data_IF_608138664321
#
_entry.id   IF_608138664321
#
_cell.length_a   1.000
_cell.length_b   1.000
_cell.length_c   1.000
_cell.angle_alpha   90.00
_cell.angle_beta   90.00
_cell.angle_gamma   90.00
#
_symmetry.space_group_name_H-M   'P 1'
#
loop_
_entity.id
_entity.type
_entity.pdbx_description
1 polymer ?
#
# COMPACT_ATOMS: atom_id res chain seq x y z
N UNK A 1 34.96 19.75 3.40
CA UNK A 1 33.66 19.55 2.32
C UNK A 1 33.55 18.38 1.99
N UNK A 2 33.81 17.54 2.13
CA UNK A 2 33.22 15.91 1.38
C UNK A 2 32.65 15.27 2.40
N UNK A 3 32.75 15.37 3.67
CA UNK A 3 32.74 14.49 4.82
C UNK A 3 31.37 15.17 5.73
N UNK A 4 31.10 16.42 5.41
CA UNK A 4 30.12 17.16 5.84
C UNK A 4 28.81 16.75 4.97
N UNK A 5 28.71 16.17 3.63
CA UNK A 5 27.83 15.96 2.97
C UNK A 5 27.82 14.79 2.71
N UNK A 6 28.22 13.49 3.34
CA UNK A 6 28.22 12.16 3.54
C UNK A 6 27.25 11.97 4.63
N UNK A 7 27.18 13.23 5.58
CA UNK A 7 27.07 13.34 6.78
C UNK A 7 25.35 13.32 6.59
N UNK A 8 25.16 14.56 5.43
CA UNK A 8 23.58 15.05 5.35
C UNK A 8 22.90 13.85 4.37
N UNK A 9 23.58 13.59 3.66
CA UNK A 9 22.81 12.06 2.56
C UNK A 9 22.55 11.12 3.60
N UNK A 10 22.97 10.46 4.54
CA UNK A 10 22.80 9.26 5.66
C UNK A 10 21.98 10.46 6.67
N UNK A 11 21.92 11.44 7.05
CA UNK A 11 21.07 11.77 7.96
C UNK A 11 19.32 12.21 6.94
N UNK A 12 19.25 12.39 6.17
CA UNK A 12 18.13 12.29 5.24
C UNK A 12 17.73 11.83 5.00
N UNK A 13 18.46 9.80 4.84
CA UNK A 13 18.01 8.42 4.44
C UNK A 13 17.58 8.47 5.73
N UNK A 14 18.31 8.78 7.31
CA UNK A 14 17.65 7.75 8.76
C UNK A 14 16.65 8.61 8.88
N UNK A 15 16.18 10.35 8.40
CA UNK A 15 14.87 10.58 8.98
C UNK A 15 13.88 10.12 8.64
N UNK A 16 14.05 9.49 7.09
CA UNK A 16 13.35 8.67 6.20
C UNK A 16 13.01 6.91 6.80
N UNK A 17 13.76 6.88 8.04
CA UNK A 17 13.61 5.21 8.56
C UNK A 17 13.24 5.44 9.89
N UNK A 18 12.60 6.72 10.88
CA UNK A 18 11.49 6.19 11.76
C UNK A 18 10.59 5.63 11.03
N UNK A 19 9.99 4.72 11.60
CA UNK A 19 9.09 3.90 11.17
C UNK A 19 7.83 5.29 12.44
N UNK A 20 7.12 5.69 11.37
CA UNK A 20 5.90 6.76 11.60
C UNK A 20 4.92 4.97 12.38
N UNK A 21 4.72 5.57 13.56
CA UNK A 21 3.78 4.69 14.33
C UNK A 21 3.11 3.73 13.71
N UNK A 22 2.82 2.92 13.15
CA UNK A 22 2.11 1.92 13.35
C UNK A 22 1.71 1.53 14.81
N UNK A 23 0.69 2.32 15.43
CA UNK A 23 -0.62 1.66 15.97
C UNK A 23 -0.50 0.24 16.05
N UNK A 24 0.33 -0.51 16.98
CA UNK A 24 0.60 -1.82 17.04
C UNK A 24 -0.43 -1.97 18.31
N UNK A 25 -1.60 -2.27 17.48
CA UNK A 25 -2.64 -2.91 18.26
C UNK A 25 -1.91 -4.32 18.41
N UNK A 26 -1.12 -4.63 19.62
CA UNK A 26 -0.71 -6.10 20.03
C UNK A 26 -1.67 -6.28 21.17
N UNK A 27 -2.98 -6.58 20.78
CA UNK A 27 -3.33 -7.57 21.60
C UNK A 27 -3.24 -8.94 20.64
N UNK A 28 -2.60 -10.14 20.89
CA UNK A 28 -2.43 -11.18 20.43
C UNK A 28 -4.13 -12.01 21.30
N UNK A 29 -4.97 -11.17 20.76
CA UNK A 29 -6.12 -11.76 21.05
C UNK A 29 -6.40 -13.14 20.67
N UNK A 30 -5.50 -14.12 20.08
CA UNK A 30 -5.89 -15.59 19.70
C UNK A 30 -6.22 -16.08 21.22
N UNK A 31 -7.20 -15.69 22.05
CA UNK A 31 -8.20 -16.20 22.53
C UNK A 31 -9.14 -17.02 22.26
N UNK A 32 -9.49 -18.55 22.07
CA UNK A 32 -10.19 -19.44 21.59
C UNK A 32 -11.57 -18.90 22.17
N UNK A 33 -12.22 -18.01 20.93
CA UNK A 33 -14.08 -17.92 21.50
C UNK A 33 -14.63 -19.17 21.38
N UNK A 34 -14.63 -19.36 23.12
CA UNK A 34 -15.31 -20.67 23.79
C UNK A 34 -16.61 -20.88 22.70
N UNK A 35 -17.21 -22.01 22.29
CA UNK A 35 -18.26 -22.16 21.73
C UNK A 35 -19.65 -21.47 22.70
N UNK A 36 -19.80 -21.45 24.09
CA UNK A 36 -20.48 -20.40 24.88
C UNK A 36 -20.01 -19.17 24.19
N UNK A 37 -19.14 -17.77 24.21
CA UNK A 37 -19.14 -17.16 23.57
C UNK A 37 -19.60 -16.54 22.44
N UNK A 38 -19.33 -17.27 21.42
CA UNK A 38 -20.06 -17.63 20.13
C UNK A 38 -21.74 -17.35 19.87
N UNK A 39 -22.27 -18.36 20.58
CA UNK A 39 -23.74 -18.82 21.13
C UNK A 39 -23.99 -17.39 21.39
N UNK A 40 -23.57 -16.57 22.73
CA UNK A 40 -24.01 -15.27 23.35
C UNK A 40 -23.77 -14.35 22.39
N UNK A 41 -23.04 -14.42 21.28
CA UNK A 41 -22.92 -13.23 20.32
C UNK A 41 -24.38 -13.03 19.28
N UNK A 42 -24.60 -14.62 19.59
CA UNK A 42 -25.57 -14.69 18.43
C UNK A 42 -26.88 -13.91 19.12
N UNK A 43 -27.20 -14.30 20.10
CA UNK A 43 -28.16 -13.88 21.09
C UNK A 43 -28.34 -12.59 21.23
N UNK A 44 -26.99 -11.82 21.32
CA UNK A 44 -26.84 -10.10 21.57
C UNK A 44 -26.77 -9.35 19.60
N UNK A 45 -26.47 -9.84 19.21
CA UNK A 45 -27.30 -9.19 17.73
C UNK A 45 -27.61 -10.32 17.34
N UNK A 46 -28.60 -10.53 17.09
CA UNK A 46 -29.69 -11.81 15.97
C UNK A 46 -29.93 -11.26 14.89
N UNK A 47 -29.90 -9.63 14.20
CA UNK A 47 -30.19 -9.22 13.06
C UNK A 47 -28.61 -9.22 12.10
N UNK A 48 -27.80 -9.42 12.77
CA UNK A 48 -26.23 -9.07 12.23
C UNK A 48 -26.21 -11.11 11.79
N UNK A 49 -26.59 -11.35 12.69
CA UNK A 49 -26.37 -13.17 12.25
C UNK A 49 -27.42 -13.32 11.47
N UNK A 50 -28.73 -13.11 11.14
CA UNK A 50 -29.81 -13.45 10.30
C UNK A 50 -28.85 -12.95 9.03
N UNK A 51 -28.67 -11.39 9.16
CA UNK A 51 -27.84 -10.90 7.82
C UNK A 51 -26.79 -11.66 7.05
N UNK A 52 -25.34 -12.18 8.03
CA UNK A 52 -24.98 -12.80 7.95
C UNK A 52 -25.38 -14.39 6.81
N UNK A 53 -26.37 -14.99 7.67
CA UNK A 53 -27.17 -16.15 7.14
C UNK A 53 -27.20 -16.10 5.89
N UNK A 54 -28.45 -14.69 5.53
CA UNK A 54 -28.81 -14.43 4.25
C UNK A 54 -27.97 -14.20 3.03
N UNK A 55 -26.55 -14.22 3.69
CA UNK A 55 -25.84 -13.85 2.36
C UNK A 55 -24.99 -14.85 2.43
N UNK A 56 -24.88 -15.73 3.34
CA UNK A 56 -24.13 -17.15 3.25
C UNK A 56 -25.37 -17.98 2.20
N UNK A 57 -26.44 -17.81 2.83
CA UNK A 57 -27.92 -18.54 1.64
C UNK A 57 -27.52 -17.53 -0.09
N UNK A 58 -27.10 -16.81 -0.06
CA UNK A 58 -27.03 -16.06 -1.64
C UNK A 58 -25.53 -16.39 -2.29
N UNK A 59 -24.47 -16.93 -1.40
CA UNK A 59 -23.07 -17.04 -1.89
C UNK A 59 -23.43 -18.88 -2.13
N UNK A 60 -24.08 -19.53 -1.43
CA UNK A 60 -24.15 -21.30 -1.15
C UNK A 60 -25.17 -21.38 -2.76
N UNK A 61 -24.77 -21.76 -3.45
CA UNK A 61 -26.13 -21.92 -4.69
C UNK A 61 -26.06 -23.19 -4.54
N UNK A 62 -25.53 -23.98 -4.06
CA UNK A 62 -26.35 -25.93 -4.24
C UNK A 62 -26.61 -26.18 -2.96
N UNK A 63 -27.02 -25.41 -1.93
CA UNK A 63 -27.44 -24.95 -0.60
C UNK A 63 -26.93 -26.64 0.11
N UNK A 64 -25.44 -26.85 0.20
CA UNK A 64 -24.83 -27.64 0.68
C UNK A 64 -25.06 -27.43 2.24
N UNK A 65 -25.03 -26.22 2.60
CA UNK A 65 -24.93 -25.38 3.66
C UNK A 65 -23.22 -25.02 3.92
N UNK A 66 -22.50 -24.79 2.98
CA UNK A 66 -20.89 -24.55 3.24
C UNK A 66 -20.91 -23.49 1.73
N UNK A 67 -19.98 -23.19 1.42
CA UNK A 67 -19.31 -22.05 0.38
C UNK A 67 -18.44 -22.45 0.18
N UNK A 68 -18.52 -23.07 -0.97
CA UNK A 68 -17.06 -24.38 -2.29
C UNK A 68 -16.08 -22.73 -2.50
N UNK A 69 -14.90 -23.25 -3.34
CA UNK A 69 -13.90 -22.28 -4.15
C UNK A 69 -14.66 -21.47 -4.89
N UNK A 70 -15.75 -22.45 -5.54
CA UNK A 70 -16.11 -22.42 -7.35
C UNK A 70 -17.59 -20.80 -6.79
N UNK A 71 -18.16 -21.94 -5.69
CA UNK A 71 -19.36 -20.43 -5.44
C UNK A 71 -18.98 -19.02 -5.16
N UNK A 72 -17.72 -19.22 -4.29
CA UNK A 72 -17.02 -17.99 -4.09
C UNK A 72 -16.51 -16.95 -5.53
N UNK A 73 -15.59 -17.93 -6.10
CA UNK A 73 -15.34 -17.26 -7.09
C UNK A 73 -16.10 -16.76 -7.93
N UNK A 74 -17.42 -17.19 -8.15
CA UNK A 74 -18.60 -16.90 -9.03
C UNK A 74 -19.18 -15.58 -8.47
N UNK A 75 -19.27 -15.62 -6.97
CA UNK A 75 -20.10 -14.68 -6.56
C UNK A 75 -19.18 -13.00 -6.33
N UNK A 76 -18.00 -13.25 -6.44
CA UNK A 76 -17.29 -12.20 -6.30
C UNK A 76 -17.22 -11.67 -7.90
N UNK A 77 -17.44 -12.50 -8.71
CA UNK A 77 -17.36 -11.97 -10.43
C UNK A 77 -18.77 -11.12 -10.40
N UNK A 78 -19.74 -11.97 -9.88
CA UNK A 78 -21.28 -11.74 -10.57
C UNK A 78 -22.01 -10.91 -9.59
N UNK A 79 -22.22 -10.94 -8.73
CA UNK A 79 -22.48 -10.28 -7.23
C UNK A 79 -21.41 -8.77 -7.23
N UNK A 80 -20.68 -8.95 -6.70
CA UNK A 80 -19.17 -7.74 -6.66
C UNK A 80 -19.08 -7.10 -7.94
N UNK A 81 -19.08 -7.55 -9.13
CA UNK A 81 -18.78 -7.35 -10.04
C UNK A 81 -17.51 -7.11 -10.25
N UNK A 82 -16.54 -7.81 -9.81
CA UNK A 82 -14.71 -7.62 -10.06
C UNK A 82 -14.20 -8.72 -10.94
N UNK A 83 -13.89 -7.77 -12.12
CA UNK A 83 -13.60 -8.68 -13.37
C UNK A 83 -11.92 -8.78 -13.16
N UNK A 84 -11.34 -7.90 -12.24
CA UNK A 84 -9.83 -8.08 -12.45
C UNK A 84 -9.35 -9.70 -11.68
N UNK A 85 -9.06 -10.12 -12.55
CA UNK A 85 -8.48 -11.40 -12.23
C UNK A 85 -7.58 -11.52 -10.74
N UNK A 86 -6.47 -10.27 -10.95
CA UNK A 86 -5.72 -10.27 -9.02
C UNK A 86 -6.89 -9.97 -8.00
N UNK A 87 -7.44 -9.27 -8.29
CA UNK A 87 -8.47 -8.93 -7.23
C UNK A 87 -9.07 -10.13 -6.88
N UNK A 88 -9.93 -11.06 -7.93
CA UNK A 88 -10.60 -11.91 -7.73
C UNK A 88 -9.61 -12.86 -6.70
N UNK A 89 -8.20 -13.31 -7.09
CA UNK A 89 -7.80 -13.91 -6.19
C UNK A 89 -7.24 -13.86 -4.66
N UNK A 90 -6.92 -12.50 -4.76
CA UNK A 90 -6.69 -11.78 -3.20
C UNK A 90 -7.62 -12.23 -2.74
N UNK A 91 -9.40 -11.60 -2.81
CA UNK A 91 -10.38 -11.94 -2.51
C UNK A 91 -10.49 -13.37 -1.62
N UNK A 92 -10.51 -14.37 -2.63
CA UNK A 92 -10.69 -16.03 -2.75
C UNK A 92 -9.70 -16.06 -1.68
N UNK A 93 -8.69 -15.64 -1.48
CA UNK A 93 -7.71 -16.25 -0.42
C UNK A 93 -7.78 -15.60 0.91
N UNK A 94 -8.85 -14.69 0.93
CA UNK A 94 -8.97 -14.05 1.96
C UNK A 94 -10.29 -14.76 2.98
N UNK A 95 -10.84 -15.01 1.58
CA UNK A 95 -12.16 -15.99 2.39
C UNK A 95 -11.82 -17.67 2.49
N UNK A 96 -10.95 -17.75 1.68
CA UNK A 96 -10.37 -19.74 2.18
C UNK A 96 -9.36 -19.72 2.84
N UNK A 97 -9.09 -18.95 4.38
CA UNK A 97 -7.96 -19.09 5.14
C UNK A 97 -7.76 -19.56 4.69
N UNK A 98 -6.34 -20.15 5.46
CA UNK A 98 -5.87 -21.72 6.08
C UNK A 98 -5.97 -22.74 5.15
N UNK A 99 -6.51 -22.22 3.60
CA UNK A 99 -6.74 -23.47 2.91
C UNK A 99 -8.11 -24.41 3.12
N UNK A 100 -8.92 -23.91 3.72
CA UNK A 100 -10.57 -24.34 4.45
C UNK A 100 -11.30 -24.09 2.87
N UNK A 101 -11.49 -24.78 2.30
CA UNK A 101 -12.47 -25.31 1.23
C UNK A 101 -14.04 -25.01 0.93
N UNK A 102 -14.30 -25.22 2.21
CA UNK A 102 -15.82 -25.41 2.37
C UNK A 102 -16.32 -24.62 3.50
N UNK A 103 -16.78 -23.24 3.51
CA UNK A 103 -17.22 -21.89 4.77
C UNK A 103 -18.51 -22.26 5.34
N UNK A 104 -18.48 -23.01 6.05
CA UNK A 104 -19.95 -22.84 6.79
C UNK A 104 -20.30 -21.52 7.48
N UNK A 105 -21.88 -21.59 7.66
CA UNK A 105 -22.71 -20.17 8.01
C UNK A 105 -21.91 -19.58 9.56
N UNK A 106 -21.32 -20.28 10.14
CA UNK A 106 -20.81 -20.26 11.52
C UNK A 106 -19.20 -19.95 11.48
N UNK A 107 -18.69 -20.49 10.28
CA UNK A 107 -17.31 -19.55 10.01
C UNK A 107 -17.38 -18.03 9.79
N UNK A 108 -18.31 -18.16 9.17
CA UNK A 108 -18.20 -16.81 8.44
C UNK A 108 -19.42 -15.69 9.76
N UNK A 109 -19.73 -16.48 10.39
CA UNK A 109 -19.88 -15.79 11.24
C UNK A 109 -18.74 -15.15 12.41
N UNK A 110 -18.12 -16.21 13.37
CA UNK A 110 -16.75 -16.23 13.49
C UNK A 110 -15.77 -15.24 13.29
N UNK A 111 -15.58 -15.19 11.86
CA UNK A 111 -14.89 -14.42 11.05
C UNK A 111 -15.25 -12.81 11.45
N UNK A 112 -16.88 -12.64 11.20
CA UNK A 112 -17.39 -11.37 11.08
C UNK A 112 -17.41 -11.04 12.73
N UNK A 113 -17.24 -11.82 13.70
CA UNK A 113 -16.85 -11.41 15.25
C UNK A 113 -15.37 -10.89 15.50
N UNK A 114 -14.87 -11.30 15.27
CA UNK A 114 -13.16 -11.24 15.21
C UNK A 114 -12.95 -10.00 14.41
N UNK A 115 -13.47 -9.74 13.63
CA UNK A 115 -13.21 -8.52 12.38
C UNK A 115 -12.86 -6.97 12.99
N UNK A 116 -12.01 -6.47 12.97
CA UNK A 116 -11.60 -5.04 13.24
C UNK A 116 -12.67 -3.94 12.82
N UNK A 117 -13.50 -4.13 11.56
CA UNK A 117 -15.05 -3.46 11.01
C UNK A 117 -15.66 -3.94 11.89
N UNK A 118 -16.23 -4.74 13.32
CA UNK A 118 -17.19 -4.62 13.66
C UNK A 118 -16.86 -3.69 15.48
N UNK A 119 -15.76 -3.59 15.12
CA UNK A 119 -15.29 -2.65 16.69
C UNK A 119 -15.32 -1.13 16.16
N UNK A 120 -15.77 -0.87 14.77
CA UNK A 120 -16.19 0.40 14.30
C UNK A 120 -17.12 1.41 15.03
N UNK A 121 -16.59 2.86 15.78
CA UNK A 121 -17.45 3.84 16.06
C UNK A 121 -18.02 4.62 14.41
N UNK A 122 -18.79 5.36 14.83
CA UNK A 122 -19.64 5.90 14.24
C UNK A 122 -19.19 6.86 12.94
N UNK A 123 -17.76 7.60 13.83
CA UNK A 123 -17.10 8.36 13.09
C UNK A 123 -15.71 7.64 11.93
N UNK A 124 -16.08 6.52 12.07
CA UNK A 124 -15.12 5.25 11.58
C UNK A 124 -15.95 5.05 10.07
N UNK A 125 -16.88 4.73 10.37
CA UNK A 125 -18.09 3.99 9.35
C UNK A 125 -18.17 5.35 8.22
N UNK A 126 -18.70 6.78 9.34
CA UNK A 126 -18.87 7.79 8.43
C UNK A 126 -17.74 8.08 7.29
N UNK A 127 -16.44 7.65 7.72
CA UNK A 127 -15.66 8.28 7.30
C UNK A 127 -15.32 7.05 5.91
N UNK A 128 -15.36 5.78 6.40
CA UNK A 128 -15.52 5.29 5.35
C UNK A 128 -16.52 4.76 4.45
N UNK A 129 -18.30 5.45 4.69
CA UNK A 129 -19.07 6.31 3.66
C UNK A 129 -18.81 7.20 2.86
N UNK A 130 -17.59 8.28 2.99
CA UNK A 130 -17.30 9.50 2.78
C UNK A 130 -16.05 8.98 1.63
N UNK A 131 -15.05 8.23 2.01
CA UNK A 131 -13.60 8.19 1.15
C UNK A 131 -13.64 6.71 0.74
N UNK A 132 -15.05 5.34 0.56
CA UNK A 132 -14.67 4.38 0.27
C UNK A 132 -15.90 4.03 -0.68
N UNK A 133 -17.42 4.63 0.19
CA UNK A 133 -18.43 4.60 -0.15
C UNK A 133 -18.84 5.83 -1.54
N UNK A 134 -18.05 6.82 -1.39
CA UNK A 134 -18.04 7.56 -1.86
C UNK A 134 -19.70 8.87 -1.75
N UNK A 135 -20.14 8.20 -0.97
CA UNK A 135 -21.97 8.54 -0.56
C UNK A 135 -21.73 9.65 0.94
N UNK A 136 -21.36 10.87 0.99
CA UNK A 136 -21.39 12.45 1.74
C UNK A 136 -22.73 12.48 1.84
N UNK A 137 -24.08 12.37 1.49
CA UNK A 137 -24.66 12.84 1.26
C UNK A 137 -26.04 12.06 2.26
N UNK A 138 -25.31 10.82 3.20
CA UNK A 138 -25.73 10.12 3.81
C UNK A 138 -25.39 10.23 5.18
N UNK A 139 -23.85 11.20 5.40
CA UNK A 139 -23.34 11.38 6.55
C UNK A 139 -24.92 11.60 7.84
N UNK A 140 -25.58 12.54 7.61
CA UNK A 140 -26.29 12.77 8.92
C UNK A 140 -27.09 11.93 8.81
N UNK A 141 -27.44 11.02 8.26
CA UNK A 141 -28.51 9.92 8.33
C UNK A 141 -27.23 8.69 9.10
N UNK A 142 -26.45 8.30 9.07
CA UNK A 142 -25.57 7.39 10.09
C UNK A 142 -25.24 8.31 11.37
N UNK A 143 -25.60 9.40 10.95
CA UNK A 143 -24.96 10.02 12.61
C UNK A 143 -25.90 10.26 13.50
N UNK A 144 -27.35 10.58 12.82
CA UNK A 144 -28.71 10.45 12.82
C UNK A 144 -28.86 9.07 14.11
N UNK A 145 -28.71 7.69 13.40
CA UNK A 145 -29.10 6.17 13.15
C UNK A 145 -27.74 6.06 14.53
N UNK A 146 -26.46 6.86 14.53
CA UNK A 146 -25.69 5.74 15.15
C UNK A 146 -25.25 5.02 14.75
N UNK A 147 -24.98 4.75 13.36
CA UNK A 147 -24.53 3.43 12.66
C UNK A 147 -23.30 2.96 12.95
N UNK A 148 -23.04 2.41 13.91
CA UNK A 148 -21.85 1.54 14.25
C UNK A 148 -21.00 0.53 13.19
N UNK A 149 -20.06 0.12 13.25
CA UNK A 149 -19.75 -1.38 12.52
C UNK A 149 -20.56 -2.83 12.87
N UNK A 150 -21.13 -3.05 14.04
CA UNK A 150 -22.04 -3.90 13.85
C UNK A 150 -23.09 -3.69 12.86
N UNK A 151 -23.97 -2.93 12.40
CA UNK A 151 -25.01 -2.47 11.72
C UNK A 151 -24.26 -2.60 10.21
N UNK A 152 -23.12 -2.86 10.09
CA UNK A 152 -23.04 -3.01 8.42
C UNK A 152 -23.34 -4.40 7.63
N UNK A 153 -23.34 -5.67 8.71
CA UNK A 153 -23.81 -6.82 8.18
C UNK A 153 -25.63 -6.73 7.47
N UNK A 154 -25.53 -5.92 8.01
CA UNK A 154 -27.34 -5.70 7.92
C UNK A 154 -27.28 -4.68 6.66
N UNK A 155 -26.42 -3.65 6.46
CA UNK A 155 -26.49 -2.46 5.17
C UNK A 155 -26.01 -4.25 3.88
N UNK A 156 -25.18 -5.16 4.17
CA UNK A 156 -24.88 -5.73 3.35
C UNK A 156 -25.82 -6.42 3.28
N UNK A 157 -27.00 -7.04 3.43
CA UNK A 157 -27.65 -7.89 3.74
C UNK A 157 -28.46 -7.58 2.31
N UNK A 158 -28.90 -9.22 1.59
CA UNK A 158 -29.86 -8.88 0.59
C UNK A 158 -31.07 -8.02 0.37
N UNK A 159 -31.36 -8.15 1.59
CA UNK A 159 -32.72 -7.61 1.99
C UNK A 159 -33.02 -5.99 2.12
N UNK A 160 -33.18 -5.08 0.79
CA UNK A 160 -33.03 -4.07 1.39
C UNK A 160 -34.20 -2.96 2.15
N UNK A 161 -34.85 -4.06 2.69
CA UNK A 161 -35.56 -3.65 3.92
C UNK A 161 -35.29 -2.29 4.80
N UNK A 162 -33.88 -2.83 5.52
CA UNK A 162 -33.21 -2.23 6.46
C UNK A 162 -32.88 -1.06 5.83
N UNK A 163 -32.20 -0.55 4.55
CA UNK A 163 -31.89 0.62 4.13
C UNK A 163 -32.83 1.80 3.69
N UNK A 164 -34.18 0.77 3.18
CA UNK A 164 -35.32 2.02 2.32
C UNK A 164 -36.11 2.16 3.62
N UNK A 165 -36.47 1.23 4.61
CA UNK A 165 -37.48 1.71 5.34
C UNK A 165 -37.23 2.51 7.09
N UNK A 166 -36.04 2.10 7.08
CA UNK A 166 -35.39 2.36 8.23
C UNK A 166 -34.24 3.55 8.02
N UNK A 167 -33.24 3.58 6.88
CA UNK A 167 -32.48 4.83 6.30
C UNK A 167 -33.09 5.90 5.50
N UNK A 168 -34.15 5.30 5.42
CA UNK A 168 -34.75 6.58 3.67
C UNK A 168 -34.47 6.54 3.11
N UNK A 169 -33.28 5.48 2.94
CA UNK A 169 -32.24 5.63 1.20
C UNK A 169 -33.34 4.73 0.12
N UNK A 170 -34.29 5.96 -0.80
CA UNK A 170 -34.75 5.53 -1.43
C UNK A 170 -34.36 5.04 -3.47
N UNK A 171 -32.80 5.63 -3.40
CA UNK A 171 -32.43 5.27 -4.50
C UNK A 171 -31.69 4.15 -5.00
N UNK A 172 -32.34 3.40 -5.83
CA UNK A 172 -31.79 1.48 -5.80
C UNK A 172 -30.45 2.16 -6.36
N UNK A 173 -29.61 3.46 -6.74
CA UNK A 173 -28.22 3.17 -7.25
C UNK A 173 -27.17 3.10 -6.20
N UNK A 174 -27.64 3.78 -5.24
CA UNK A 174 -26.30 4.51 -3.88
C UNK A 174 -27.18 2.69 -3.06
N UNK A 175 -28.41 2.15 -3.01
CA UNK A 175 -28.48 1.25 -1.91
C UNK A 175 -27.22 0.22 -2.67
N UNK A 176 -27.37 -0.31 -3.97
CA UNK A 176 -26.60 -1.30 -4.75
C UNK A 176 -24.91 -0.62 -4.17
N UNK A 177 -24.71 0.41 -4.67
CA UNK A 177 -23.41 0.80 -4.29
C UNK A 177 -22.85 0.76 -2.56
N UNK A 178 -23.84 1.20 -1.85
CA UNK A 178 -23.44 0.65 -0.31
C UNK A 178 -23.59 -0.44 0.28
N UNK A 179 -24.41 -1.39 -0.61
CA UNK A 179 -24.17 -2.73 -0.23
C UNK A 179 -23.26 -3.73 -0.79
N UNK A 180 -22.84 -3.35 -1.97
CA UNK A 180 -21.65 -3.68 -2.61
C UNK A 180 -20.24 -3.40 -1.59
N UNK A 181 -20.10 -2.46 -1.37
CA UNK A 181 -18.90 -1.82 -0.26
C UNK A 181 -19.22 -2.47 1.09
N UNK A 182 -20.68 -2.54 1.07
CA UNK A 182 -20.33 -3.05 3.02
C UNK A 182 -19.98 -4.68 2.82
N UNK A 183 -20.78 -5.39 1.96
CA UNK A 183 -20.47 -6.96 1.37
C UNK A 183 -19.01 -7.17 1.36
N UNK A 184 -18.26 -6.03 0.87
CA UNK A 184 -16.65 -6.28 0.35
C UNK A 184 -16.26 -6.26 1.74
N UNK A 185 -16.37 -5.18 2.55
CA UNK A 185 -16.13 -5.14 3.74
C UNK A 185 -16.47 -6.33 4.71
N UNK A 186 -17.66 -6.67 4.98
CA UNK A 186 -18.37 -7.77 5.87
C UNK A 186 -17.15 -9.38 5.60
N UNK A 187 -16.98 -9.34 4.07
CA UNK A 187 -16.33 -10.28 3.84
C UNK A 187 -15.29 -10.65 3.36
N UNK A 188 -14.54 -9.48 3.25
CA UNK A 188 -12.92 -9.05 3.09
C UNK A 188 -11.92 -8.64 4.18
N UNK A 189 -13.00 -7.85 5.05
CA UNK A 189 -12.33 -7.00 6.24
C UNK A 189 -12.40 -5.20 5.13
N UNK A 190 -12.01 -4.74 6.28
CA UNK A 190 -11.43 -3.31 5.74
C UNK A 190 -9.89 -3.78 5.06
N UNK A 191 -10.24 -2.66 3.82
CA UNK A 191 -8.35 -2.37 3.59
C UNK A 191 -9.08 -0.51 3.63
N UNK A 192 -7.97 0.00 3.90
CA UNK A 192 -7.88 1.10 3.62
C UNK A 192 -7.51 1.00 2.27
N UNK A 193 -8.44 2.58 1.67
CA UNK A 193 -7.72 2.47 0.32
C UNK A 193 -6.26 2.77 0.19
N UNK A 194 -5.65 2.17 -0.49
CA UNK A 194 -3.98 2.49 -0.90
C UNK A 194 -4.59 3.54 -1.68
N UNK A 195 -3.89 4.88 -0.74
CA UNK A 195 -4.21 5.93 -1.55
C UNK A 195 -2.84 6.01 -3.29
N UNK A 196 -3.84 6.19 -4.28
CA UNK A 196 -2.91 6.79 -5.21
C UNK A 196 -1.71 7.31 -4.82
N UNK A 197 -1.95 8.69 -3.93
CA UNK A 197 -1.30 9.20 -3.93
C UNK A 197 0.12 9.22 -2.92
N UNK A 198 -0.29 8.06 -2.04
CA UNK A 198 1.00 7.57 -1.43
C UNK A 198 1.95 6.71 -2.71
N UNK A 199 1.40 5.70 -3.48
CA UNK A 199 2.17 5.50 -4.79
C UNK A 199 2.98 6.90 -5.55
N UNK A 200 2.04 7.54 -5.47
CA UNK A 200 2.42 8.66 -6.17
C UNK A 200 3.12 9.47 -5.53
N UNK A 201 3.23 9.83 -4.32
CA UNK A 201 4.26 10.40 -3.36
C UNK A 201 5.79 9.83 -4.19
N UNK A 202 5.90 8.31 -3.60
CA UNK A 202 6.82 7.41 -3.95
C UNK A 202 7.14 7.25 -4.82
N UNK A 203 7.04 7.51 -5.91
CA UNK A 203 7.50 7.83 -7.71
C UNK A 203 7.29 9.39 -7.78
N UNK A 204 6.78 10.16 -7.23
CA UNK A 204 7.31 11.65 -7.52
C UNK A 204 8.67 11.57 -6.48
N UNK A 205 9.55 11.32 -5.03
CA UNK A 205 10.65 10.80 -4.51
C UNK A 205 11.59 10.24 -5.32
N UNK A 206 10.97 9.05 -6.25
CA UNK A 206 12.09 8.35 -7.19
C UNK A 206 12.35 9.43 -7.98
N UNK A 207 11.50 9.87 -8.83
CA UNK A 207 12.00 10.85 -10.25
C UNK A 207 12.68 12.04 -9.61
N UNK A 208 12.18 12.51 -8.53
CA UNK A 208 13.54 13.63 -7.80
C UNK A 208 14.88 12.99 -7.76
N UNK A 209 15.19 12.36 -7.38
CA UNK A 209 16.26 11.58 -7.00
C UNK A 209 16.51 11.52 -8.47
N UNK A 210 16.05 10.82 -9.52
CA UNK A 210 16.67 10.67 -10.45
C UNK A 210 16.98 11.72 -11.52
N UNK A 211 16.53 13.09 -11.14
CA UNK A 211 16.91 14.22 -11.55
C UNK A 211 17.97 14.99 -11.18
N UNK A 212 17.73 14.38 -9.35
CA UNK A 212 19.30 15.11 -8.74
C UNK A 212 20.40 14.46 -9.61
N UNK A 213 20.56 12.98 -9.55
CA UNK A 213 21.62 12.36 -9.93
C UNK A 213 22.03 12.62 -11.10
N UNK A 214 21.46 12.77 -11.91
CA UNK A 214 21.35 13.48 -13.56
C UNK A 214 21.89 14.86 -13.92
N UNK A 215 21.48 15.26 -12.80
CA UNK A 215 21.90 16.82 -12.59
C UNK A 215 23.63 17.04 -12.08
N UNK A 216 23.60 15.98 -11.02
CA UNK A 216 24.92 15.88 -10.19
C UNK A 216 26.03 15.49 -11.45
N UNK A 217 26.02 13.89 -12.17
CA UNK A 217 26.52 13.60 -13.07
C UNK A 217 27.01 14.38 -14.63
N UNK A 218 25.66 15.58 -15.17
CA UNK A 218 26.31 16.81 -15.51
C UNK A 218 27.13 18.21 -14.92
N UNK A 219 27.23 18.38 -13.48
CA UNK A 219 28.11 19.18 -12.65
C UNK A 219 29.64 18.43 -12.58
N UNK A 220 29.89 17.38 -12.16
CA UNK A 220 30.97 16.10 -12.29
C UNK A 220 31.85 16.34 -13.43
N UNK A 221 30.92 15.79 -14.52
CA UNK A 221 31.52 16.10 -15.63
C UNK A 221 32.00 17.50 -16.14
N UNK A 222 31.75 18.40 -15.82
CA UNK A 222 32.13 19.94 -15.85
C UNK A 222 33.34 19.93 -14.82
N UNK A 223 33.35 19.67 -13.75
CA UNK A 223 34.32 19.57 -12.87
C UNK A 223 35.97 18.76 -12.81
N UNK A 224 35.20 17.65 -14.07
CA UNK A 224 36.40 16.94 -14.45
C UNK A 224 37.01 17.11 -15.50
N UNK A 225 36.22 17.92 -16.42
CA UNK A 225 37.39 18.64 -17.64
C UNK A 225 38.30 20.02 -16.74
N UNK A 226 37.83 20.79 -15.92
CA UNK A 226 38.93 21.66 -15.42
C UNK A 226 40.27 20.83 -14.84
N UNK A 227 40.21 19.62 -13.74
CA UNK A 227 41.09 18.91 -13.47
C UNK A 227 42.05 18.23 -14.53
N UNK A 228 41.58 17.89 -15.82
CA UNK A 228 42.31 17.44 -17.18
C UNK A 228 43.10 18.47 -17.81
N UNK A 229 42.12 20.00 -17.32
CA UNK A 229 42.60 20.89 -18.43
C UNK A 229 44.45 21.34 -17.18
N UNK A 230 44.32 20.73 -16.36
CA UNK A 230 45.53 21.22 -15.62
C UNK A 230 46.24 20.01 -15.32
N UNK A 231 45.50 19.33 -15.85
CA UNK A 231 46.75 17.97 -16.00
C UNK A 231 47.57 18.17 -16.80
N UNK A 232 46.78 18.44 -17.96
CA UNK A 232 47.44 18.55 -19.07
C UNK A 232 48.65 19.75 -19.19
N UNK A 233 48.42 20.88 -18.56
CA UNK A 233 49.63 21.99 -18.37
C UNK A 233 50.44 21.57 -17.69
N UNK A 234 50.50 20.59 -16.22
CA UNK A 234 51.54 20.11 -15.75
C UNK A 234 51.90 19.05 -16.92
N UNK A 235 51.88 18.47 -17.76
CA UNK A 235 52.52 17.55 -18.82
C UNK A 235 53.45 18.29 -19.73
N UNK A 236 52.64 19.25 -19.81
CA UNK A 236 53.36 20.41 -20.85
C UNK A 236 54.48 21.12 -20.33
N UNK A 237 54.34 21.58 -19.13
CA UNK A 237 55.38 22.03 -18.46
C UNK A 237 57.03 20.68 -17.88
N UNK A 238 56.59 19.69 -17.77
CA UNK A 238 57.20 18.67 -17.53
C UNK A 238 58.10 18.12 -18.81
N UNK A 239 57.33 18.21 -20.09
CA UNK A 239 58.15 18.07 -21.31
C UNK A 239 59.03 19.29 -21.62
N UNK A 240 58.83 20.71 -21.88
CA UNK A 240 59.62 21.28 -21.24
C UNK A 240 61.08 21.28 -21.01
N UNK A 241 60.93 21.00 -19.61
CA UNK A 241 61.98 20.32 -18.57
C UNK A 241 62.62 19.46 -19.26
N UNK A 242 62.22 18.14 -19.98
CA UNK A 242 62.91 16.89 -20.50
C UNK A 242 63.72 17.62 -21.72
N UNK A 243 63.23 18.43 -22.27
CA UNK A 243 63.63 19.12 -23.42
C UNK A 243 64.75 19.77 -23.29
N UNK A 244 64.71 20.81 -21.86
CA UNK A 244 65.72 21.56 -21.55
C UNK A 244 67.07 20.78 -21.07
N UNK A 245 66.85 19.49 -20.67
CA UNK A 245 68.03 18.87 -20.48
C UNK A 245 68.47 18.16 -21.12
N UNK A 246 68.02 17.54 -22.24
CA UNK A 246 68.70 16.62 -23.70
C UNK A 246 69.10 17.74 -24.16
N UNK A 247 68.90 19.15 -24.14
CA UNK A 247 70.10 20.52 -24.82
C UNK A 247 70.70 20.67 -24.33
N UNK A 248 70.53 20.82 -22.80
CA UNK A 248 71.83 20.86 -21.84
C UNK A 248 72.97 19.39 -21.88
N UNK A 249 72.48 18.56 -22.12
CA UNK A 249 73.36 17.09 -22.60
C UNK A 249 73.85 17.37 -23.96
N UNK A 250 73.29 17.53 -24.91
CA UNK A 250 73.70 17.83 -26.07
C UNK A 250 74.88 18.93 -26.49
N UNK A 251 74.54 19.41 -25.81
CA UNK A 251 75.44 20.99 -26.04
C UNK A 251 76.37 20.32 -25.33
N UNK A 252 76.60 19.73 -24.05
CA UNK A 252 77.80 18.72 -22.80
C UNK A 252 79.09 18.10 -24.80
N UNK A 253 77.72 17.08 -24.84
CA UNK A 253 78.48 15.96 -25.37
C UNK A 253 79.39 16.87 -27.11
N UNK A 254 78.88 18.07 -27.39
CA UNK A 254 79.54 18.62 -28.68
C UNK A 254 80.29 19.25 -28.41
N UNK A 255 80.62 19.98 -26.65
CA UNK A 255 81.24 20.30 -26.05
C UNK A 255 82.76 19.25 -26.11
N UNK A 256 82.39 18.44 -25.98
CA UNK A 256 83.64 16.74 -25.27
C UNK A 256 84.16 16.74 -26.68
N UNK A 257 83.60 16.69 -27.65
CA UNK A 257 83.92 16.52 -28.98
C UNK A 257 84.83 17.33 -29.88
N UNK A 258 84.47 18.70 -29.49
CA UNK A 258 85.40 19.48 -30.11
C UNK A 258 86.80 19.52 -29.28
N UNK A 259 86.83 18.90 -28.02
CA UNK A 259 87.49 19.04 -27.14
C UNK A 259 88.65 17.85 -27.06
N UNK A 260 87.97 16.54 -28.11
CA UNK A 260 88.82 15.88 -28.57
C UNK A 260 89.30 15.89 -29.73
N UNK A 261 88.97 16.28 -30.69
CA UNK A 261 89.64 16.87 -32.03
C UNK A 261 90.69 17.84 -32.24
N UNK A 262 91.02 18.82 -31.21
CA UNK A 262 91.66 19.65 -31.03
C UNK A 262 92.93 19.25 -30.31
#
# INVERSE_FOLDING_TARGET
MRSLFLKCTVYILLLNFLPFGSVVCEENFEDVLDAGEMNKSKIEDPFGYEAIKLLHRKMDDDRSGSVDLNESIDFVKEELQIQDKDRVVRRQKVFHQNNDEYITVDDLWYRWILSEVRCWNVDQTINWLINVVELPQYKEIFEKFMLNGTSLPRLASPDANYMTNVLGITNPVHRQKLQLKALDVVLFGYRPPTSSYAKDIILIALLVLAISSYWFAVLQRKSAQKKLHNLTTHLDRLKDMEQDFTNLQKKNYKFEIIFIIL
#
